data_IF_625136081865
#
_entry.id   IF_625136081865
#
_cell.length_a   1.000
_cell.length_b   1.000
_cell.length_c   1.000
_cell.angle_alpha   90.00
_cell.angle_beta   90.00
_cell.angle_gamma   90.00
#
_symmetry.space_group_name_H-M   'P 1'
#
loop_
_entity.id
_entity.type
_entity.pdbx_description
1 polymer ?
#
# COMPACT_ATOMS: atom_id res chain seq x y z
N UNK A 1 10.65 -13.93 -10.08
CA UNK A 1 11.34 -13.53 -11.50
C UNK A 1 10.43 -13.76 -12.79
N UNK A 2 10.03 -14.71 -13.14
CA UNK A 2 9.42 -14.85 -14.62
C UNK A 2 8.21 -13.56 -14.55
N UNK A 3 7.66 -13.16 -13.78
CA UNK A 3 6.52 -12.29 -13.45
C UNK A 3 7.27 -10.67 -13.82
N UNK A 4 8.35 -10.30 -13.26
CA UNK A 4 8.82 -9.33 -13.86
C UNK A 4 9.28 -9.21 -15.37
N UNK A 5 9.53 -10.07 -15.75
CA UNK A 5 10.65 -9.90 -17.09
C UNK A 5 8.82 -9.98 -18.19
N UNK A 6 7.81 -10.15 -17.74
CA UNK A 6 6.22 -10.60 -18.72
C UNK A 6 5.98 -9.32 -18.44
N UNK A 7 5.90 -8.13 -17.39
CA UNK A 7 5.37 -6.95 -17.03
C UNK A 7 6.45 -6.40 -18.55
N UNK A 8 8.21 -6.15 -17.98
CA UNK A 8 8.61 -5.88 -18.69
C UNK A 8 8.61 -5.39 -19.94
N UNK A 9 8.39 -6.85 -20.36
CA UNK A 9 8.56 -7.19 -22.50
C UNK A 9 7.23 -6.51 -22.43
N UNK A 10 6.37 -6.27 -21.90
CA UNK A 10 4.57 -6.00 -22.24
C UNK A 10 5.03 -4.56 -22.26
N UNK A 11 5.91 -4.00 -21.33
CA UNK A 11 6.02 -2.40 -21.13
C UNK A 11 7.18 -2.04 -22.26
N UNK A 12 7.68 -2.80 -22.55
CA UNK A 12 8.54 -2.49 -23.80
C UNK A 12 8.10 -2.21 -25.11
N UNK A 13 7.23 -3.33 -25.44
CA UNK A 13 6.32 -3.70 -26.72
C UNK A 13 5.90 -1.90 -26.86
N UNK A 14 4.91 -1.90 -25.43
CA UNK A 14 3.99 -0.39 -25.60
C UNK A 14 4.66 1.01 -25.69
N UNK A 15 5.88 1.26 -25.42
CA UNK A 15 6.78 2.20 -25.42
C UNK A 15 7.45 1.86 -26.79
N UNK A 16 7.50 1.24 -27.65
CA UNK A 16 8.06 1.23 -29.45
C UNK A 16 7.60 1.67 -30.29
N UNK A 17 6.08 2.01 -30.17
CA UNK A 17 5.07 2.66 -31.01
C UNK A 17 4.93 3.69 -31.37
N UNK A 18 5.39 4.50 -30.62
CA UNK A 18 5.13 5.77 -30.75
C UNK A 18 6.32 7.05 -30.64
N UNK A 19 5.75 8.35 -31.98
CA UNK A 19 6.81 9.02 -32.24
C UNK A 19 7.52 9.79 -30.79
N UNK A 20 8.05 11.11 -31.15
CA UNK A 20 9.05 12.41 -30.29
C UNK A 20 8.12 12.92 -29.53
N UNK A 21 7.20 12.99 -29.99
CA UNK A 21 5.92 13.71 -28.65
C UNK A 21 5.39 12.58 -27.35
N UNK A 22 5.89 11.47 -27.51
CA UNK A 22 5.57 10.95 -26.49
C UNK A 22 6.96 10.70 -25.51
N UNK A 23 8.10 10.65 -25.81
CA UNK A 23 9.40 11.54 -24.85
C UNK A 23 9.05 12.29 -24.25
N UNK A 24 8.47 13.68 -24.30
CA UNK A 24 8.56 14.55 -23.84
C UNK A 24 7.55 14.37 -22.47
N UNK A 25 6.22 14.17 -23.15
CA UNK A 25 5.12 13.62 -22.51
C UNK A 25 5.99 13.03 -21.04
N UNK A 26 6.81 12.06 -21.05
CA UNK A 26 6.64 10.68 -20.59
C UNK A 26 7.86 11.63 -19.38
N UNK A 27 8.81 12.10 -19.94
CA UNK A 27 9.69 12.79 -18.97
C UNK A 27 8.79 13.63 -18.12
N UNK A 28 8.27 14.23 -18.68
CA UNK A 28 7.09 15.29 -17.60
C UNK A 28 6.69 14.52 -16.38
N UNK A 29 6.35 13.17 -17.04
CA UNK A 29 4.96 12.39 -16.08
C UNK A 29 5.78 11.72 -14.99
N UNK A 30 7.15 11.61 -15.30
CA UNK A 30 8.55 11.04 -14.79
C UNK A 30 8.47 12.19 -13.44
N UNK A 31 9.13 13.17 -14.30
CA UNK A 31 9.85 14.14 -12.90
C UNK A 31 8.78 14.42 -11.96
N UNK A 32 6.98 14.64 -12.28
CA UNK A 32 5.70 14.91 -11.96
C UNK A 32 5.83 13.47 -10.37
N UNK A 33 5.95 12.38 -10.81
CA UNK A 33 5.85 11.31 -10.30
C UNK A 33 7.33 11.31 -9.30
N UNK A 34 8.64 11.69 -9.45
CA UNK A 34 9.29 11.81 -8.97
C UNK A 34 9.13 12.88 -7.71
N UNK A 35 9.19 13.63 -8.50
CA UNK A 35 8.66 15.13 -7.49
C UNK A 35 7.60 14.93 -6.21
N UNK A 36 6.93 14.59 -6.18
CA UNK A 36 5.35 13.86 -5.67
C UNK A 36 6.27 13.16 -4.44
N UNK A 37 6.73 11.58 -4.52
CA UNK A 37 7.34 11.08 -4.33
C UNK A 37 8.72 11.67 -3.39
N UNK A 38 9.40 12.34 -3.89
CA UNK A 38 10.72 13.39 -2.91
C UNK A 38 9.73 13.99 -2.08
N UNK A 39 8.22 14.76 -2.49
CA UNK A 39 8.08 15.30 -1.29
C UNK A 39 7.39 14.41 -0.58
N UNK A 40 6.76 13.41 -0.25
CA UNK A 40 6.40 12.61 0.33
C UNK A 40 7.60 11.73 1.27
N UNK A 41 8.66 11.53 0.96
CA UNK A 41 9.82 10.98 1.49
C UNK A 41 9.82 11.89 2.23
N UNK A 42 10.82 13.18 2.24
CA UNK A 42 10.97 14.35 2.94
C UNK A 42 10.07 15.03 4.01
N UNK A 43 8.98 14.38 3.80
CA UNK A 43 7.63 14.85 4.50
C UNK A 43 7.86 13.53 5.68
N UNK A 44 7.87 12.59 5.57
CA UNK A 44 7.99 11.77 6.13
C UNK A 44 9.07 11.78 7.30
N UNK A 45 10.49 12.08 6.43
CA UNK A 45 11.61 12.25 7.72
C UNK A 45 11.23 13.42 8.42
N UNK A 46 10.71 14.99 7.97
CA UNK A 46 10.19 15.39 8.67
C UNK A 46 9.38 14.99 9.75
N UNK A 47 7.97 14.43 9.84
CA UNK A 47 7.15 14.18 10.70
C UNK A 47 8.17 13.27 11.55
N UNK A 48 8.42 12.21 11.27
CA UNK A 48 9.48 11.51 11.96
C UNK A 48 10.75 12.01 12.94
N UNK A 49 11.42 12.92 12.18
CA UNK A 49 12.39 13.95 13.28
C UNK A 49 11.76 14.86 14.60
N UNK A 50 10.54 15.40 14.18
CA UNK A 50 9.65 15.98 14.75
C UNK A 50 8.95 15.27 16.24
N UNK A 51 8.50 13.96 15.87
CA UNK A 51 7.87 13.07 16.76
C UNK A 51 8.88 12.81 17.57
N UNK A 52 10.14 12.43 16.75
CA UNK A 52 11.59 11.86 18.17
C UNK A 52 11.65 12.92 18.87
N UNK A 53 11.95 14.39 18.23
CA UNK A 53 11.86 15.54 19.30
C UNK A 53 10.62 15.78 20.17
N UNK A 54 9.36 15.47 20.08
CA UNK A 54 8.27 15.74 20.98
C UNK A 54 8.23 14.37 22.17
N UNK A 55 8.85 13.73 21.99
CA UNK A 55 8.61 12.41 22.64
C UNK A 55 7.30 11.78 22.70
N UNK A 56 6.45 11.95 21.95
CA UNK A 56 5.07 11.91 21.96
C UNK A 56 4.54 10.46 21.17
N UNK A 57 4.47 9.33 21.70
CA UNK A 57 4.44 7.79 21.07
C UNK A 57 3.46 7.91 20.64
N UNK A 58 1.99 8.45 21.31
CA UNK A 58 0.50 8.73 21.77
C UNK A 58 -0.30 8.88 20.32
N UNK A 59 0.29 9.48 18.53
CA UNK A 59 -1.14 9.70 18.21
C UNK A 59 -1.26 9.13 17.07
N UNK A 60 -0.51 8.46 16.39
CA UNK A 60 -0.55 7.25 15.39
C UNK A 60 1.07 5.75 15.35
N UNK A 61 0.41 5.25 15.36
CA UNK A 61 1.38 3.64 15.03
C UNK A 61 2.21 4.28 14.40
N UNK A 62 4.10 4.54 14.44
CA UNK A 62 4.54 4.62 13.21
C UNK A 62 4.40 4.08 12.16
N UNK A 63 3.85 2.69 12.04
CA UNK A 63 4.11 2.22 11.01
C UNK A 63 2.76 2.58 10.22
N UNK A 64 1.63 2.84 10.65
CA UNK A 64 0.22 3.32 9.79
C UNK A 64 0.95 4.80 9.58
N UNK A 65 1.43 5.49 9.62
CA UNK A 65 2.22 7.02 9.41
C UNK A 65 2.38 6.58 7.42
N UNK A 66 3.59 5.53 7.56
CA UNK A 66 3.73 4.95 6.57
C UNK A 66 2.38 4.70 5.10
N UNK A 67 1.53 3.92 5.99
CA UNK A 67 -0.06 3.57 5.50
C UNK A 67 -0.60 4.84 4.46
N UNK A 68 -0.73 6.04 5.68
CA UNK A 68 -1.11 6.96 5.43
C UNK A 68 -0.40 7.91 4.10
N UNK A 69 0.86 7.82 4.13
CA UNK A 69 1.94 8.36 3.17
C UNK A 69 1.58 7.29 1.83
N UNK A 70 1.44 6.36 1.83
CA UNK A 70 1.28 5.53 0.52
C UNK A 70 0.28 5.62 0.22
N UNK A 71 -1.14 6.41 1.08
CA UNK A 71 -2.31 6.71 0.59
C UNK A 71 -1.98 7.93 -0.15
N UNK A 72 -1.74 8.67 0.37
CA UNK A 72 -1.18 10.26 -0.94
C UNK A 72 -0.20 10.13 -1.73
N UNK A 73 0.97 8.96 -1.76
CA UNK A 73 1.89 9.08 -2.42
C UNK A 73 1.33 7.90 -4.12
N UNK A 74 0.38 7.02 -3.78
CA UNK A 74 0.18 5.84 -4.63
C UNK A 74 -1.27 6.47 -5.23
N UNK A 75 -2.51 6.94 -4.02
CA UNK A 75 -3.43 7.17 -4.55
C UNK A 75 -3.81 8.36 -5.13
N UNK A 76 -2.98 9.16 -5.10
CA UNK A 76 -3.21 10.23 -5.88
C UNK A 76 -2.79 10.48 -7.22
N UNK A 77 -1.96 9.80 -7.51
CA UNK A 77 -1.61 9.44 -8.87
C UNK A 77 -2.42 8.52 -9.51
N UNK A 78 -2.98 7.41 -8.94
CA UNK A 78 -3.34 6.55 -9.61
C UNK A 78 -5.02 6.80 -9.80
N UNK A 79 -5.53 7.86 -9.14
CA UNK A 79 -6.81 8.41 -9.17
C UNK A 79 -6.83 9.68 -10.75
N UNK A 80 -5.70 10.59 -10.45
CA UNK A 80 -5.64 11.33 -11.12
C UNK A 80 -5.04 11.16 -12.57
N UNK A 81 -3.89 10.45 -12.46
CA UNK A 81 -3.52 9.82 -13.82
C UNK A 81 -3.98 8.61 -14.72
N UNK A 82 -5.36 8.97 -15.41
CA UNK A 82 -5.79 7.78 -15.99
C UNK A 82 -5.28 7.62 -17.40
N UNK A 83 -4.19 8.51 -17.85
CA UNK A 83 -4.08 8.64 -19.31
C UNK A 83 -3.05 7.25 -19.45
N UNK A 84 -2.78 6.60 -20.79
CA UNK A 84 -1.72 5.62 -21.31
C UNK A 84 -0.79 5.47 -20.01
N UNK A 85 0.25 6.68 -19.54
CA UNK A 85 1.58 6.99 -19.20
C UNK A 85 1.42 6.43 -17.85
N UNK A 86 0.41 7.39 -17.08
CA UNK A 86 -0.32 7.05 -15.48
C UNK A 86 -0.25 5.41 -15.40
N UNK A 87 -1.31 4.79 -16.50
CA UNK A 87 -1.12 3.09 -16.11
C UNK A 87 -0.09 2.26 -16.13
N UNK A 88 1.40 2.41 -16.83
CA UNK A 88 2.20 1.70 -17.34
C UNK A 88 3.66 2.53 -15.92
N UNK A 89 3.48 3.44 -15.78
CA UNK A 89 4.12 4.09 -14.68
C UNK A 89 4.32 3.82 -13.48
N UNK A 90 3.01 3.55 -13.16
CA UNK A 90 2.60 3.64 -11.61
C UNK A 90 3.27 1.69 -11.75
N UNK A 91 2.76 1.02 -12.22
CA UNK A 91 3.17 -0.53 -11.55
C UNK A 91 4.59 -0.93 -12.01
N UNK A 92 5.11 -0.29 -13.29
CA UNK A 92 6.58 -0.11 -13.05
C UNK A 92 7.26 0.66 -11.64
N UNK A 93 7.06 1.73 -10.92
CA UNK A 93 7.23 2.45 -9.82
C UNK A 93 7.11 1.57 -9.33
N UNK A 94 5.65 0.62 -8.77
CA UNK A 94 5.69 -0.18 -7.84
C UNK A 94 6.62 -1.37 -7.60
N UNK A 95 6.73 -2.00 -8.85
CA UNK A 95 7.89 -3.09 -9.10
C UNK A 95 9.30 -2.36 -8.93
N UNK A 96 9.55 -1.33 -9.32
CA UNK A 96 11.26 -0.88 -9.20
C UNK A 96 11.00 -0.72 -7.19
N UNK A 97 10.14 -0.03 -6.93
CA UNK A 97 10.59 0.12 -5.26
C UNK A 97 10.36 -1.22 -4.62
N UNK A 98 9.64 -2.18 -5.08
CA UNK A 98 9.43 -3.86 -4.11
C UNK A 98 11.21 -4.21 -4.65
N UNK A 99 11.43 -4.14 -5.82
CA UNK A 99 13.34 -4.77 -5.69
C UNK A 99 14.21 -3.78 -4.70
N UNK A 100 13.83 -2.17 -4.55
CA UNK A 100 14.48 -1.71 -3.94
C UNK A 100 14.75 -2.17 -2.57
N UNK A 101 13.47 -2.38 -1.65
CA UNK A 101 13.17 -2.82 -0.75
C UNK A 101 13.74 -3.94 -0.67
N UNK A 102 13.40 -5.02 -1.24
CA UNK A 102 14.39 -6.69 -1.50
C UNK A 102 15.62 -6.47 -1.18
N UNK A 103 16.35 -5.80 -2.09
CA UNK A 103 17.57 -5.20 -2.49
C UNK A 103 18.48 -4.62 -1.19
N UNK A 104 17.70 -3.71 -0.59
CA UNK A 104 18.35 -3.46 1.08
C UNK A 104 17.83 -4.45 1.96
N UNK A 105 17.32 -5.02 1.81
CA UNK A 105 16.54 -6.20 3.01
C UNK A 105 17.94 -7.46 2.45
N UNK A 106 17.82 -7.46 1.53
CA UNK A 106 19.11 -8.25 1.33
C UNK A 106 20.68 -7.64 2.00
N UNK A 107 20.54 -6.88 1.29
CA UNK A 107 22.02 -6.13 1.94
C UNK A 107 21.93 -6.06 3.45
N UNK A 108 21.06 -5.96 4.62
CA UNK A 108 20.81 -6.12 5.77
C UNK A 108 21.10 -7.63 5.88
N UNK A 109 20.58 -8.70 5.79
CA UNK A 109 20.64 -9.92 6.19
C UNK A 109 22.16 -10.02 5.84
N UNK A 110 22.70 -9.72 5.10
CA UNK A 110 24.24 -10.24 4.10
C UNK A 110 25.03 -9.21 5.31
N UNK A 111 24.74 -8.82 6.22
CA UNK A 111 25.79 -7.96 6.94
C UNK A 111 26.76 -6.74 6.09
N UNK A 112 26.39 -6.76 4.88
CA UNK A 112 27.07 -5.24 3.92
C UNK A 112 26.53 -4.13 4.34
N UNK A 113 25.15 -3.79 4.88
CA UNK A 113 24.53 -2.57 5.25
C UNK A 113 25.68 -2.11 6.37
N UNK A 114 26.26 -0.95 6.40
CA UNK A 114 26.51 0.33 7.76
C UNK A 114 25.16 -0.58 8.94
N UNK A 115 25.61 -0.50 9.96
CA UNK A 115 24.73 -0.43 11.02
C UNK A 115 24.07 0.66 11.60
N UNK A 116 24.32 2.11 10.83
CA UNK A 116 23.84 3.35 11.10
C UNK A 116 22.80 3.73 9.96
N UNK A 117 22.90 3.14 9.04
CA UNK A 117 22.04 2.92 7.84
C UNK A 117 20.57 1.97 8.36
N UNK A 118 21.36 1.10 8.86
CA UNK A 118 20.03 -0.06 9.24
C UNK A 118 19.69 0.48 10.35
N UNK A 119 19.78 1.13 11.17
CA UNK A 119 19.76 1.70 12.79
C UNK A 119 18.11 3.40 11.84
N UNK A 120 18.67 3.70 11.07
CA UNK A 120 18.08 4.86 10.30
C UNK A 120 16.40 4.04 9.42
N UNK A 121 16.77 3.27 8.69
CA UNK A 121 16.05 2.05 7.73
C UNK A 121 14.79 1.77 8.55
N UNK A 122 14.90 1.19 9.80
CA UNK A 122 14.72 0.04 10.47
C UNK A 122 14.54 0.20 11.87
N UNK A 123 14.78 1.88 12.20
CA UNK A 123 14.40 2.57 13.21
C UNK A 123 13.08 2.49 14.32
N UNK A 124 12.12 1.95 13.74
CA UNK A 124 10.57 1.67 14.06
C UNK A 124 10.35 0.62 14.16
N UNK A 125 11.30 -0.60 13.92
CA UNK A 125 10.79 -2.14 13.94
C UNK A 125 10.99 -2.42 15.36
N UNK A 126 12.00 -1.73 16.31
CA UNK A 126 12.82 -2.09 17.26
C UNK A 126 12.14 -2.48 18.84
N UNK A 127 10.72 -1.76 18.34
CA UNK A 127 9.40 -2.28 19.75
C UNK A 127 8.85 -3.58 19.68
N UNK A 128 8.65 -4.43 18.90
CA UNK A 128 8.19 -5.56 18.53
C UNK A 128 9.22 -6.67 18.60
N UNK A 129 10.06 -6.92 18.96
CA UNK A 129 11.37 -7.66 18.29
C UNK A 129 12.58 -7.72 18.86
N UNK A 130 13.25 -7.75 19.87
CA UNK A 130 14.30 -7.65 20.72
C UNK A 130 14.92 -9.22 20.29
N UNK A 131 14.17 -9.96 19.96
CA UNK A 131 14.83 -11.68 19.85
C UNK A 131 15.50 -12.10 18.76
N UNK A 132 15.42 -11.61 17.41
CA UNK A 132 15.58 -11.73 16.28
C UNK A 132 16.39 -10.94 15.39
N UNK A 133 17.49 -10.52 15.72
CA UNK A 133 18.40 -9.28 15.05
C UNK A 133 19.18 -9.73 13.59
N UNK A 134 18.78 -11.00 13.26
CA UNK A 134 19.21 -12.26 11.89
C UNK A 134 18.04 -12.37 11.32
N UNK A 135 16.70 -11.93 11.94
CA UNK A 135 15.25 -12.32 10.87
C UNK A 135 14.91 -11.53 9.87
N UNK A 136 14.33 -11.62 8.77
CA UNK A 136 14.12 -10.94 7.83
C UNK A 136 12.65 -9.93 7.81
N UNK A 137 12.89 -8.84 7.44
CA UNK A 137 12.09 -7.38 8.00
C UNK A 137 10.88 -7.84 6.83
N UNK A 138 10.07 -8.21 7.02
CA UNK A 138 8.71 -8.24 5.36
C UNK A 138 7.56 -7.23 5.43
N UNK A 139 7.40 -6.26 7.00
CA UNK A 139 6.97 -5.33 6.86
C UNK A 139 6.44 -4.08 5.81
N UNK A 140 7.34 -4.12 5.36
CA UNK A 140 7.24 -3.02 4.14
C UNK A 140 6.77 -3.45 2.92
N UNK A 141 7.59 -4.84 2.40
CA UNK A 141 7.94 -5.58 0.98
C UNK A 141 6.30 -6.05 1.36
N UNK A 142 5.35 -6.18 2.58
CA UNK A 142 4.35 -6.98 1.98
C UNK A 142 3.96 -5.76 2.27
N UNK A 143 3.55 -4.71 2.92
CA UNK A 143 2.50 -3.17 2.67
C UNK A 143 2.94 -3.09 1.15
N UNK A 144 3.71 -2.57 0.42
CA UNK A 144 3.70 -2.58 -0.65
C UNK A 144 3.46 -3.51 -1.57
N UNK A 145 3.63 -4.66 -1.40
CA UNK A 145 3.09 -5.86 -2.33
C UNK A 145 1.92 -5.92 -2.32
N UNK A 146 1.05 -5.67 -1.25
CA UNK A 146 -0.43 -5.95 -0.45
C UNK A 146 -0.92 -4.64 -1.62
N UNK A 147 -0.55 -3.28 -1.61
CA UNK A 147 -1.12 -2.18 -2.71
C UNK A 147 -0.87 -2.45 -4.36
N UNK A 148 0.35 -2.83 -4.21
CA UNK A 148 1.03 -3.21 -5.90
C UNK A 148 -0.28 -4.47 -6.67
N UNK A 149 -0.51 -5.54 -5.77
CA UNK A 149 -0.66 -6.94 -6.35
C UNK A 149 -2.17 -7.12 -6.71
N UNK A 150 -2.83 -6.30 -6.60
CA UNK A 150 -4.22 -5.89 -6.54
C UNK A 150 -4.15 -4.68 -8.35
N UNK A 151 -2.91 -3.93 -8.38
CA UNK A 151 -3.07 -3.02 -9.43
C UNK A 151 -2.41 -3.98 -10.32
N UNK A 152 -1.21 -4.83 -10.37
CA UNK A 152 -0.92 -6.18 -11.14
C UNK A 152 -1.88 -6.72 -11.99
N UNK A 153 -2.54 -7.58 -11.10
CA UNK A 153 -3.58 -8.20 -11.14
C UNK A 153 -4.41 -7.41 -12.51
N UNK A 154 -5.39 -6.52 -12.25
CA UNK A 154 -5.92 -5.77 -13.10
C UNK A 154 -5.40 -5.39 -13.97
N UNK A 155 -4.33 -4.66 -14.61
CA UNK A 155 -3.55 -4.43 -15.41
C UNK A 155 -3.32 -5.34 -16.32
N UNK A 156 -2.88 -6.76 -15.50
CA UNK A 156 -2.52 -7.99 -16.78
C UNK A 156 -3.72 -8.79 -16.96
N UNK A 157 -4.93 -8.05 -16.15
CA UNK A 157 -6.31 -9.38 -17.08
C UNK A 157 -6.69 -8.75 -18.33
N UNK A 158 -6.12 -7.62 -18.48
CA UNK A 158 -6.43 -7.04 -20.21
C UNK A 158 -8.26 -6.68 -20.04
N UNK A 159 -8.94 -6.49 -18.81
CA UNK A 159 -9.92 -6.37 -18.95
C UNK A 159 -10.27 -4.72 -19.41
N UNK A 160 -11.21 -4.75 -20.18
CA UNK A 160 -11.44 -3.08 -20.98
C UNK A 160 -12.25 -2.49 -19.83
N UNK A 161 -12.89 -3.18 -18.92
CA UNK A 161 -13.30 -2.48 -17.59
C UNK A 161 -12.27 -1.34 -16.94
N UNK A 162 -12.06 -0.46 -17.36
CA UNK A 162 -11.19 0.53 -16.05
C UNK A 162 -11.56 0.76 -14.81
N UNK A 163 -11.58 -0.47 -14.37
CA UNK A 163 -12.27 -0.28 -12.97
C UNK A 163 -11.18 0.25 -12.14
N UNK A 164 -11.42 1.65 -11.67
CA UNK A 164 -10.25 2.31 -10.74
C UNK A 164 -10.19 2.05 -9.15
N UNK A 165 -11.77 1.49 -8.62
CA UNK A 165 -11.67 0.71 -7.67
C UNK A 165 -10.65 -0.89 -7.64
N UNK A 166 -11.03 -2.06 -8.16
CA UNK A 166 -10.18 -3.23 -8.43
C UNK A 166 -8.24 -1.91 -7.86
N UNK A 167 -7.98 -1.50 -9.11
CA UNK A 167 -6.76 -0.77 -9.23
C UNK A 167 -6.45 -0.45 -7.95
N UNK A 168 -7.21 0.58 -7.06
CA UNK A 168 -6.97 0.73 -6.10
C UNK A 168 -7.19 0.35 -4.49
N UNK A 169 -7.32 -1.45 -4.92
CA UNK A 169 -8.46 -1.92 -3.81
C UNK A 169 -7.33 -2.45 -2.61
N UNK A 170 -5.77 -2.42 -2.88
CA UNK A 170 -4.57 -2.63 -1.91
C UNK A 170 -4.88 -1.34 -1.32
N UNK A 171 -4.83 -0.16 -1.31
CA UNK A 171 -4.64 1.23 -1.41
C UNK A 171 -6.27 1.54 0.20
N UNK A 172 -7.11 0.88 -0.53
CA UNK A 172 -8.39 1.37 0.02
C UNK A 172 -8.97 0.22 1.51
N UNK A 173 -7.67 -1.34 0.76
CA UNK A 173 -7.74 -2.06 2.21
C UNK A 173 -6.68 -1.69 3.35
N UNK A 174 -5.77 -1.82 2.94
CA UNK A 174 -4.52 -1.43 3.73
C UNK A 174 -4.03 -0.16 4.12
N UNK A 175 -3.87 0.65 3.09
CA UNK A 175 -4.06 1.98 3.12
C UNK A 175 -5.12 3.11 4.22
N UNK A 176 -5.83 2.84 4.01
CA UNK A 176 -7.45 3.23 5.16
C UNK A 176 -7.81 2.12 5.74
N UNK A 177 -8.54 1.77 5.15
CA UNK A 177 -8.85 0.42 6.22
C UNK A 177 -8.32 -0.19 7.63
N UNK A 178 -6.93 -0.61 7.21
CA UNK A 178 -6.26 -1.15 8.13
C UNK A 178 -5.96 -0.10 9.04
N UNK A 179 -5.57 1.18 8.41
CA UNK A 179 -4.72 2.67 9.18
C UNK A 179 -6.27 2.41 10.31
N UNK A 180 -7.36 3.09 10.00
CA UNK A 180 -8.83 3.27 10.77
C UNK A 180 -9.19 2.44 11.93
N UNK A 181 -8.88 1.12 11.08
CA UNK A 181 -9.22 -0.10 12.70
C UNK A 181 -8.26 -0.25 13.48
N UNK A 182 -6.57 -0.08 13.11
CA UNK A 182 -5.83 -0.02 14.14
C UNK A 182 -6.06 1.84 14.90
N UNK A 183 -6.08 2.67 14.54
CA UNK A 183 -6.34 3.69 15.40
C UNK A 183 -7.68 4.34 16.16
N UNK A 184 -8.60 3.16 15.47
CA UNK A 184 -9.78 3.48 16.50
C UNK A 184 -9.73 2.59 17.39
N UNK A 185 -9.45 1.26 17.09
CA UNK A 185 -9.29 -0.23 18.16
C UNK A 185 -8.69 0.41 18.82
N UNK A 186 -7.26 1.13 18.57
CA UNK A 186 -6.52 1.62 19.91
C UNK A 186 -7.19 2.31 20.82
N UNK A 187 -7.74 3.52 20.21
CA UNK A 187 -7.74 4.97 21.12
C UNK A 187 -9.23 4.24 21.66
N UNK A 188 -10.29 3.66 20.96
CA UNK A 188 -11.55 3.77 21.87
C UNK A 188 -12.14 1.93 21.69
N UNK A 189 -11.50 1.34 21.69
CA UNK A 189 -11.38 -0.56 21.75
C UNK A 189 -11.93 -1.08 22.69
N UNK A 190 -13.31 -1.21 23.20
CA UNK A 190 -13.34 -1.67 24.03
C UNK A 190 -13.62 -3.04 24.54
N UNK A 191 -14.44 -3.64 23.16
CA UNK A 191 -15.00 -4.86 23.10
C UNK A 191 -13.79 -5.79 22.20
N UNK A 192 -13.40 -6.98 22.58
CA UNK A 192 -12.17 -7.75 21.97
C UNK A 192 -13.46 -8.68 21.20
N UNK A 193 -12.77 -8.75 19.90
CA UNK A 193 -13.10 -9.89 19.14
C UNK A 193 -12.77 -11.41 19.75
N UNK A 194 -11.59 -11.39 20.00
CA UNK A 194 -11.43 -12.47 20.63
C UNK A 194 -10.63 -12.35 21.88
N UNK A 195 -10.75 -13.49 23.06
CA UNK A 195 -9.65 -13.13 24.03
C UNK A 195 -8.30 -13.17 24.13
N UNK A 196 -8.19 -14.06 23.12
CA UNK A 196 -6.71 -14.30 22.97
C UNK A 196 -5.75 -13.20 21.86
N UNK A 197 -6.72 -11.55 21.08
CA UNK A 197 -6.48 -11.26 19.48
C UNK A 197 -6.63 -9.71 20.78
N UNK A 198 -5.65 -8.84 19.86
CA UNK A 198 -5.43 -7.24 20.42
C UNK A 198 -6.64 -6.69 19.42
N UNK A 199 -7.15 -7.27 18.57
CA UNK A 199 -8.49 -6.54 17.59
C UNK A 199 -10.10 -6.56 18.45
N UNK A 200 -10.39 -5.35 17.80
CA UNK A 200 -11.79 -5.00 18.99
C UNK A 200 -12.60 -4.98 17.98
N UNK A 201 -14.35 -4.94 18.51
CA UNK A 201 -15.36 -4.59 17.69
C UNK A 201 -15.43 -3.28 16.75
N UNK A 202 -14.83 -2.40 17.54
CA UNK A 202 -14.79 -0.99 17.06
C UNK A 202 -13.54 -0.85 16.03
N UNK A 203 -12.85 -1.78 16.31
CA UNK A 203 -11.96 -1.72 15.13
C UNK A 203 -12.18 -2.14 13.54
N UNK A 204 -12.87 -3.26 13.48
CA UNK A 204 -13.90 -3.90 12.86
C UNK A 204 -14.33 -2.86 11.88
N UNK A 205 -15.29 -1.91 12.68
CA UNK A 205 -16.38 -1.00 12.30
C UNK A 205 -15.76 0.21 11.76
N UNK A 206 -14.34 0.39 12.17
CA UNK A 206 -13.68 1.22 12.02
C UNK A 206 -13.66 1.16 10.43
N UNK A 207 -12.82 -0.18 10.30
CA UNK A 207 -12.18 -0.70 8.75
C UNK A 207 -13.77 -0.89 7.58
N UNK A 208 -14.52 -1.17 8.55
CA UNK A 208 -16.19 -1.58 7.18
C UNK A 208 -15.98 -0.48 6.78
N UNK A 209 -16.20 0.83 7.70
CA UNK A 209 -16.88 1.92 7.55
C UNK A 209 -16.17 2.78 6.51
N UNK A 210 -14.63 2.99 6.66
CA UNK A 210 -13.76 3.41 6.18
C UNK A 210 -13.60 3.12 5.05
N UNK A 211 -13.69 1.74 4.40
CA UNK A 211 -13.44 1.03 3.31
C UNK A 211 -14.53 1.44 2.43
N UNK A 212 -15.94 0.97 3.09
CA UNK A 212 -17.24 1.17 2.42
C UNK A 212 -17.10 2.78 1.86
N UNK A 213 -17.12 3.82 2.83
CA UNK A 213 -17.18 4.99 2.37
C UNK A 213 -16.45 5.77 1.21
N UNK A 214 -15.19 5.02 1.31
CA UNK A 214 -13.90 5.64 0.85
C UNK A 214 -14.47 4.74 -1.10
N UNK A 215 -14.85 3.55 -1.07
CA UNK A 215 -15.35 2.71 -1.99
C UNK A 215 -16.68 3.58 -2.89
N UNK A 216 -17.35 3.89 -1.89
CA UNK A 216 -18.86 4.58 -2.51
C UNK A 216 -18.65 6.06 -3.16
N UNK A 217 -16.97 7.28 -2.57
CA UNK A 217 -16.69 7.90 -3.08
C UNK A 217 -15.90 7.83 -4.76
N UNK A 218 -15.40 6.36 -4.64
CA UNK A 218 -14.66 6.48 -5.90
C UNK A 218 -15.24 5.35 -6.87
N UNK A 219 -16.42 5.23 -6.90
CA UNK A 219 -17.49 4.12 -7.75
C UNK A 219 -17.64 5.56 -8.82
N UNK A 220 -17.33 4.82 -9.97
CA UNK A 220 -18.05 5.90 -11.22
C UNK A 220 -19.23 5.22 -11.87
N UNK A 221 -20.03 5.78 -12.75
CA UNK A 221 -21.38 5.43 -12.74
C UNK A 221 -20.93 4.54 -14.01
N UNK A 222 -19.70 4.60 -14.44
CA UNK A 222 -19.50 3.56 -15.64
C UNK A 222 -18.70 2.15 -15.18
N UNK A 223 -18.68 2.26 -13.42
CA UNK A 223 -18.72 0.89 -13.06
C UNK A 223 -19.93 0.37 -12.30
N UNK A 224 -20.03 -1.00 -12.93
CA UNK A 224 -21.47 -2.25 -12.98
C UNK A 224 -21.32 -2.86 -11.57
N UNK A 225 -21.02 -1.91 -10.40
CA UNK A 225 -20.74 -2.55 -8.52
C UNK A 225 -22.27 -2.23 -8.06
N UNK A 226 -22.96 -3.37 -7.80
CA UNK A 226 -24.06 -2.68 -6.90
C UNK A 226 -23.54 -2.50 -5.03
N UNK A 227 -24.06 -1.72 -4.59
CA UNK A 227 -23.64 -1.35 -3.35
C UNK A 227 -23.95 -2.57 -2.37
N UNK A 228 -24.69 -3.80 -2.27
CA UNK A 228 -24.67 -4.77 -1.74
C UNK A 228 -23.22 -5.42 -1.82
N UNK A 229 -22.71 -5.47 -2.95
CA UNK A 229 -21.29 -6.01 -3.68
C UNK A 229 -20.51 -5.50 -3.02
N UNK A 230 -20.83 -4.24 -2.88
CA UNK A 230 -19.30 -3.58 -2.03
C UNK A 230 -19.98 -3.92 -0.74
N UNK A 231 -20.91 -3.61 -0.19
CA UNK A 231 -20.63 -3.87 1.21
C UNK A 231 -19.78 -5.35 1.69
N UNK A 232 -20.42 -6.54 1.04
CA UNK A 232 -19.61 -7.71 0.93
C UNK A 232 -18.07 -7.69 1.03
N UNK A 233 -17.75 -7.06 -0.40
CA UNK A 233 -15.95 -6.98 -0.31
C UNK A 233 -15.49 -6.35 0.98
N UNK A 234 -16.58 -5.45 1.53
CA UNK A 234 -15.41 -4.49 2.93
C UNK A 234 -16.13 -5.42 4.15
N UNK A 235 -16.81 -6.44 4.21
CA UNK A 235 -16.93 -7.25 5.22
C UNK A 235 -16.26 -8.45 5.13
N UNK A 236 -16.07 -8.85 4.01
CA UNK A 236 -14.91 -9.73 3.99
C UNK A 236 -13.88 -9.37 4.07
N UNK A 237 -13.16 -8.25 3.81
CA UNK A 237 -11.87 -7.78 4.08
C UNK A 237 -11.48 -7.50 5.97
N UNK A 238 -12.51 -6.84 6.54
CA UNK A 238 -12.95 -6.47 7.76
C UNK A 238 -12.50 -7.48 8.37
N UNK A 239 -13.58 -9.34 8.00
CA UNK A 239 -13.40 -10.13 8.72
C UNK A 239 -11.76 -10.61 9.16
N UNK A 240 -11.24 -10.57 7.58
CA UNK A 240 -10.11 -10.62 6.81
C UNK A 240 -8.90 -10.54 8.02
N UNK A 241 -9.03 -9.06 8.55
CA UNK A 241 -8.50 -7.71 9.35
C UNK A 241 -8.39 -8.45 10.82
N UNK A 242 -9.67 -8.93 11.10
CA UNK A 242 -9.81 -9.52 12.09
C UNK A 242 -9.23 -10.90 12.47
N UNK A 243 -9.47 -11.75 11.76
CA UNK A 243 -9.25 -13.60 11.89
C UNK A 243 -7.37 -13.38 12.06
N UNK A 244 -6.78 -12.22 10.79
CA UNK A 244 -5.61 -12.68 10.35
C UNK A 244 -4.47 -11.68 11.82
N UNK A 245 -3.28 -12.31 12.16
CA UNK A 245 -2.41 -11.71 13.23
C UNK A 245 -1.14 -11.95 12.31
N UNK A 246 -0.88 -11.75 11.22
CA UNK A 246 0.82 -12.18 10.40
C UNK A 246 0.85 -11.00 10.02
N UNK A 247 2.30 -11.10 9.53
CA UNK A 247 3.06 -9.86 8.28
C UNK A 247 2.12 -10.12 7.23
N UNK A 248 1.24 -11.57 6.64
CA UNK A 248 0.92 -10.97 5.45
C UNK A 248 -0.44 -10.34 5.56
N UNK A 249 -0.84 -10.44 6.37
CA UNK A 249 -2.20 -9.68 6.49
C UNK A 249 -2.22 -8.15 5.46
N UNK A 250 -1.41 -7.58 5.33
CA UNK A 250 -1.20 -6.38 4.42
C UNK A 250 -1.19 -7.10 3.03
N UNK A 251 -1.31 -8.40 2.48
CA UNK A 251 -1.51 -8.90 1.09
C UNK A 251 -2.73 -9.73 1.00
N UNK A 252 -2.91 -10.23 2.19
CA UNK A 252 -4.27 -11.23 2.27
C UNK A 252 -5.81 -9.90 1.93
N UNK A 253 -5.61 -9.36 2.78
CA UNK A 253 -6.62 -8.76 3.11
C UNK A 253 -6.77 -7.87 1.77
N UNK A 254 -6.04 -6.94 1.19
CA UNK A 254 -6.16 -6.54 -0.23
C UNK A 254 -6.93 -7.74 -1.82
N UNK A 255 -6.56 -8.75 -1.47
CA UNK A 255 -6.72 -10.03 -2.39
C UNK A 255 -8.54 -10.15 -1.91
N UNK A 256 -8.37 -10.39 -0.55
CA UNK A 256 -9.99 -10.65 -0.21
C UNK A 256 -10.96 -9.63 -0.61
N UNK A 257 -10.48 -8.39 -0.53
CA UNK A 257 -10.98 -7.09 -0.92
C UNK A 257 -11.13 -7.26 -2.25
N UNK A 258 -10.43 -7.39 -3.40
CA UNK A 258 -10.56 -7.73 -4.63
C UNK A 258 -11.49 -8.70 -5.30
N UNK A 259 -11.44 -9.86 -4.35
CA UNK A 259 -11.81 -11.03 -4.61
C UNK A 259 -13.27 -11.12 -4.97
N UNK A 260 -14.02 -10.25 -3.96
CA UNK A 260 -15.41 -9.96 -3.61
C UNK A 260 -16.09 -8.46 -4.39
N UNK A 261 -15.06 -7.82 -4.72
CA UNK A 261 -15.04 -6.80 -5.93
C UNK A 261 -15.46 -7.60 -7.06
#
# INVERSE_FOLDING_TARGET
>A
MFLSVGILNALVSQVRGDNAGSVTLTAFSIARLAALWCTGVCFSLALFCKRRALGKEKILSQRKIFHAIAVVMFGVPMHTWRDDYGQVLIPVAFAACLVLFCSVECLRVSKRLSKNITRMIFAWEKEKKRSDEDGVVLSHSSLLLGIAFPLWLHHLSGSSNNSVIKSLSGLIAVGIGDTFACEIGRNFGSIKMNDASTKTFEGFLAFFVSTFATTLLLVSDEDEYSIGKIAIACVAAALSECTLESTLDNVVIPLVFLAFL
#
